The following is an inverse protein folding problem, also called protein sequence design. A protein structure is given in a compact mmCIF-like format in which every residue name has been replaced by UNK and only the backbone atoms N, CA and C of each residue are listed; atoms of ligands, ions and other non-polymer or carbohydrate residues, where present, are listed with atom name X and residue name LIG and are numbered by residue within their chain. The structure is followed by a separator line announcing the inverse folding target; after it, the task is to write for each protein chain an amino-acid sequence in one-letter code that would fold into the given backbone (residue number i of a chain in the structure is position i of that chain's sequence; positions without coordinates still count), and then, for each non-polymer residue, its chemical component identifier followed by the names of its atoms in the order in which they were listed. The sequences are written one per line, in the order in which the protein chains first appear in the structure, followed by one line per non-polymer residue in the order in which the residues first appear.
data_IF_149095163822
#
_entry.id   IF_149095163822
#
_cell.length_a   1.000
_cell.length_b   1.000
_cell.length_c   1.000
_cell.angle_alpha   90.00
_cell.angle_beta   90.00
_cell.angle_gamma   90.00
#
_symmetry.space_group_name_H-M   'P 1'
#
loop_
_entity.id
_entity.type
_entity.pdbx_description
1 polymer ?
#
# COMPACT_ATOMS: atom_id res chain seq x y z
N UNK A 1 11.39 -1.66 -10.82
CA UNK A 1 12.05 -1.70 -9.57
C UNK A 1 10.34 -1.86 -8.74
N UNK A 2 9.75 -3.08 -8.83
CA UNK A 2 8.87 -3.04 -8.15
C UNK A 2 8.58 -3.26 -6.76
N UNK A 3 9.29 -2.60 -5.88
CA UNK A 3 9.43 -2.83 -4.67
C UNK A 3 7.94 -2.01 -3.75
N UNK A 4 7.16 -2.89 -3.17
CA UNK A 4 5.99 -2.25 -2.60
C UNK A 4 6.10 -1.06 -1.49
N UNK A 5 5.67 0.11 -2.28
CA UNK A 5 5.35 1.08 -2.18
C UNK A 5 4.82 1.28 -0.19
N UNK A 6 5.29 2.13 0.64
CA UNK A 6 4.53 1.83 1.75
C UNK A 6 3.49 3.41 1.53
N UNK A 7 2.53 3.31 2.56
CA UNK A 7 1.02 3.86 2.36
C UNK A 7 0.51 4.27 3.46
N UNK A 8 0.10 5.83 3.46
CA UNK A 8 -0.74 6.54 4.68
C UNK A 8 -1.76 5.50 4.83
N UNK A 9 -2.42 4.83 5.27
CA UNK A 9 -3.44 4.04 5.48
C UNK A 9 -4.61 4.87 5.67
N UNK A 10 -5.60 4.56 4.92
CA UNK A 10 -6.77 6.05 4.99
C UNK A 10 -8.23 4.83 4.32
N UNK A 11 -9.11 5.66 4.33
CA UNK A 11 -10.77 5.53 4.23
C UNK A 11 -10.52 4.54 2.41
N UNK A 12 -10.22 5.16 1.88
CA UNK A 12 -9.89 4.81 0.06
C UNK A 12 -8.76 3.44 0.59
N UNK A 13 -7.86 3.04 0.59
CA UNK A 13 -7.41 2.00 0.92
C UNK A 13 -8.55 0.95 1.40
N UNK A 14 -8.95 1.16 2.56
CA UNK A 14 -9.53 0.38 3.08
C UNK A 14 -10.90 0.05 2.47
N UNK A 15 -11.37 0.86 1.73
CA UNK A 15 -12.35 0.22 1.31
C UNK A 15 -12.31 -0.07 -0.24
N UNK A 16 -10.95 -0.13 -0.70
CA UNK A 16 -9.75 -0.98 -1.71
C UNK A 16 -9.55 -2.41 -1.48
N UNK A 17 -9.33 -3.01 -0.10
CA UNK A 17 -9.12 -4.10 0.53
C UNK A 17 -10.59 -4.84 1.00
N UNK A 18 -11.19 -3.93 1.28
CA UNK A 18 -12.53 -4.76 1.44
C UNK A 18 -13.14 -5.01 0.17
N UNK A 19 -13.45 -4.25 -1.13
CA UNK A 19 -13.38 -4.29 -2.14
C UNK A 19 -12.81 -5.42 -2.61
N UNK A 20 -11.83 -5.54 -2.18
CA UNK A 20 -10.43 -6.66 -2.50
C UNK A 20 -11.04 -8.31 -2.27
N UNK A 21 -11.59 -8.92 -1.35
CA UNK A 21 -12.11 -9.66 -0.76
C UNK A 21 -13.74 -9.96 -1.75
N UNK A 22 -14.45 -8.97 -1.93
CA UNK A 22 -15.73 -8.92 -2.41
C UNK A 22 -15.70 -8.91 -4.19
N UNK A 23 -14.68 -8.36 -4.86
CA UNK A 23 -14.37 -8.79 -5.71
C UNK A 23 -13.73 -10.06 -6.34
N UNK A 24 -12.83 -10.57 -5.68
CA UNK A 24 -11.87 -11.09 -5.51
C UNK A 24 -13.13 -12.89 -5.88
N UNK A 25 -14.01 -12.72 -4.65
CA UNK A 25 -14.76 -13.59 -4.60
C UNK A 25 -15.69 -13.66 -5.99
N UNK A 26 -16.30 -12.44 -6.29
CA UNK A 26 -17.03 -12.36 -8.19
C UNK A 26 -15.99 -12.91 -8.80
N UNK A 27 -14.60 -12.84 -8.85
CA UNK A 27 -14.18 -13.13 -10.37
C UNK A 27 -13.30 -14.78 -10.10
N UNK A 28 -13.51 -15.24 -9.01
CA UNK A 28 -13.65 -16.64 -8.55
C UNK A 28 -14.92 -16.95 -9.16
N UNK A 29 -16.32 -16.81 -8.62
CA UNK A 29 -17.56 -17.36 -9.23
C UNK A 29 -17.20 -17.43 -10.74
N UNK A 30 -17.12 -16.12 -10.97
CA UNK A 30 -17.02 -15.89 -12.59
C UNK A 30 -15.80 -16.54 -13.67
N UNK A 31 -15.17 -16.84 -12.94
CA UNK A 31 -13.64 -18.06 -13.55
C UNK A 31 -14.12 -19.24 -13.04
N UNK A 32 -14.65 -19.89 -12.08
CA UNK A 32 -15.57 -21.13 -11.61
C UNK A 32 -16.29 -21.30 -12.56
N UNK A 33 -17.82 -20.25 -12.67
CA UNK A 33 -18.26 -21.05 -13.79
C UNK A 33 -17.90 -20.71 -15.51
N UNK A 34 -16.78 -20.24 -15.63
CA UNK A 34 -16.06 -20.04 -17.31
C UNK A 34 -14.96 -21.64 -17.12
N UNK A 35 -14.08 -21.51 -15.63
CA UNK A 35 -13.45 -22.72 -16.41
C UNK A 35 -14.36 -24.03 -16.29
N UNK A 36 -15.94 -24.22 -15.83
CA UNK A 36 -16.20 -24.85 -15.83
C UNK A 36 -17.25 -25.47 -17.17
N UNK A 37 -17.65 -23.89 -17.79
CA UNK A 37 -17.84 -24.52 -19.08
C UNK A 37 -17.10 -24.89 -20.33
N UNK A 38 -15.53 -24.93 -20.02
CA UNK A 38 -14.44 -24.95 -20.92
C UNK A 38 -14.09 -26.72 -20.33
N UNK A 39 -14.29 -27.35 -19.38
CA UNK A 39 -13.44 -28.51 -18.59
C UNK A 39 -14.84 -29.60 -18.31
N UNK A 40 -15.96 -29.40 -17.75
CA UNK A 40 -16.73 -30.12 -17.59
C UNK A 40 -16.55 -30.36 -15.93
N UNK A 41 -15.19 -29.86 -15.39
CA UNK A 41 -14.86 -30.59 -13.90
C UNK A 41 -16.04 -30.57 -13.14
N UNK A 42 -15.59 -31.71 -11.85
CA UNK A 42 -16.60 -31.65 -10.66
C UNK A 42 -16.32 -30.51 -9.70
N UNK A 43 -17.59 -30.45 -8.86
CA UNK A 43 -17.45 -28.85 -8.18
C UNK A 43 -16.15 -29.14 -6.68
N UNK A 44 -16.12 -30.55 -6.29
CA UNK A 44 -15.35 -30.44 -5.42
C UNK A 44 -13.93 -30.26 -6.41
N UNK A 45 -13.05 -30.74 -7.34
CA UNK A 45 -11.75 -30.67 -7.78
C UNK A 45 -11.90 -28.96 -8.25
N UNK A 46 -12.92 -27.99 -8.32
CA UNK A 46 -13.09 -26.79 -8.70
C UNK A 46 -12.34 -26.19 -7.51
N UNK A 47 -13.12 -26.69 -6.64
CA UNK A 47 -12.93 -25.64 -5.26
C UNK A 47 -11.96 -25.79 -4.44
N UNK A 48 -11.08 -26.93 -4.64
CA UNK A 48 -9.71 -27.22 -4.13
C UNK A 48 -8.75 -26.35 -5.19
N UNK A 49 -8.64 -26.41 -6.67
CA UNK A 49 -7.99 -25.23 -7.65
C UNK A 49 -8.38 -23.96 -6.85
N UNK A 50 -9.47 -23.66 -6.28
CA UNK A 50 -9.47 -21.88 -6.26
C UNK A 50 -9.09 -22.09 -4.71
N UNK A 51 -9.11 -22.78 -3.82
CA UNK A 51 -8.43 -22.81 -2.25
C UNK A 51 -6.49 -22.66 -2.42
N UNK A 52 -6.16 -23.67 -3.45
CA UNK A 52 -4.73 -23.68 -4.07
C UNK A 52 -4.35 -22.34 -4.79
N UNK A 53 -5.26 -21.63 -5.74
CA UNK A 53 -4.42 -20.52 -6.04
C UNK A 53 -5.26 -18.90 -4.99
N UNK A 54 -6.23 -19.19 -4.00
CA UNK A 54 -6.40 -18.14 -2.98
C UNK A 54 -4.90 -18.40 -2.21
N UNK A 55 -4.65 -19.20 -1.88
CA UNK A 55 -3.23 -19.72 -1.42
C UNK A 55 -2.33 -19.30 -1.35
N UNK A 56 -1.13 -18.90 -2.78
CA UNK A 56 -0.70 -18.62 -3.97
C UNK A 56 -0.51 -17.05 -4.18
N UNK A 57 -1.63 -16.49 -3.83
CA UNK A 57 -1.78 -15.38 -4.80
C UNK A 57 -1.27 -13.99 -3.85
N UNK A 58 0.26 -13.81 -4.02
CA UNK A 58 1.23 -13.18 -3.74
C UNK A 58 0.93 -11.51 -3.99
N UNK A 59 -0.23 -11.41 -5.06
CA UNK A 59 -0.36 -9.91 -5.45
C UNK A 59 -2.11 -9.76 -4.78
N UNK A 60 -1.62 -8.85 -3.73
CA UNK A 60 -3.08 -7.87 -3.41
C UNK A 60 -3.75 -7.28 -4.54
N UNK A 61 -5.07 -7.28 -4.63
CA UNK A 61 -6.09 -6.67 -5.49
C UNK A 61 -5.60 -5.17 -5.49
N UNK A 62 -5.44 -4.60 -4.37
CA UNK A 62 -4.36 -3.16 -4.61
C UNK A 62 -3.34 -3.04 -5.04
N UNK A 63 -2.36 -4.17 -5.25
CA UNK A 63 -0.95 -4.47 -6.04
C UNK A 63 -1.52 -3.94 -7.60
N UNK A 64 -2.86 -5.00 -7.89
CA UNK A 64 -2.95 -4.73 -9.24
C UNK A 64 -3.90 -3.52 -10.12
N UNK A 65 -4.55 -2.77 -9.04
CA UNK A 65 -5.29 -1.60 -9.30
C UNK A 65 -3.88 -0.77 -9.57
N UNK A 66 -3.23 -0.67 -8.66
CA UNK A 66 -2.28 0.50 -8.35
C UNK A 66 -1.12 0.19 -9.67
N UNK A 67 -1.61 -0.96 -10.37
CA UNK A 67 -0.84 -0.82 -11.44
C UNK A 67 -0.92 -0.41 -12.91
N UNK A 68 -2.49 -0.27 -12.92
CA UNK A 68 -3.13 0.33 -13.79
C UNK A 68 -3.45 1.80 -13.90
N UNK A 69 -3.10 2.01 -12.63
CA UNK A 69 -3.61 3.73 -12.15
C UNK A 69 -3.71 4.42 -11.29
N UNK A 70 -2.24 4.06 -10.65
CA UNK A 70 -1.41 4.67 -9.55
C UNK A 70 -1.31 6.21 -9.71
N UNK A 71 -0.82 6.96 -10.28
CA UNK A 71 -0.70 8.46 -11.12
C UNK A 71 -1.63 9.21 -10.94
N UNK A 72 -3.24 8.55 -11.10
CA UNK A 72 -4.17 9.23 -10.84
C UNK A 72 -4.74 9.15 -9.43
N UNK A 73 -4.38 8.17 -8.77
CA UNK A 73 -4.88 7.93 -7.42
C UNK A 73 -4.28 9.12 -6.26
N UNK A 74 -2.61 8.85 -6.51
CA UNK A 74 -1.71 9.57 -6.14
C UNK A 74 -2.23 11.06 -6.23
N UNK A 75 -2.11 11.93 -7.52
CA UNK A 75 -2.85 13.14 -8.14
C UNK A 75 -4.18 13.66 -7.17
N UNK A 76 -5.26 12.44 -6.90
CA UNK A 76 -6.05 13.00 -6.24
C UNK A 76 -6.31 12.89 -4.86
N UNK A 77 -5.09 12.41 -4.18
CA UNK A 77 -4.59 13.09 -3.06
C UNK A 77 -3.70 14.16 -2.90
N UNK A 78 -2.52 14.06 -3.56
CA UNK A 78 -1.24 15.05 -3.42
C UNK A 78 -1.48 16.49 -3.63
N UNK A 79 -2.31 16.29 -4.85
CA UNK A 79 -2.58 17.92 -5.70
C UNK A 79 -3.93 18.38 -5.56
N UNK A 80 -4.92 17.24 -5.67
CA UNK A 80 -6.35 17.71 -5.77
C UNK A 80 -6.46 18.35 -4.15
N UNK A 81 -5.98 17.79 -3.14
CA UNK A 81 -6.15 17.87 -1.87
C UNK A 81 -7.47 16.74 -1.41
N UNK A 82 -7.16 15.83 -1.61
CA UNK A 82 -8.35 14.93 -1.23
C UNK A 82 -7.64 13.26 -0.78
N UNK A 83 -7.39 13.40 0.55
CA UNK A 83 -6.33 12.52 1.05
C UNK A 83 -7.31 11.21 1.12
N UNK A 84 -8.54 11.12 1.42
CA UNK A 84 -9.57 10.21 1.70
C UNK A 84 -10.38 9.39 0.09
N UNK A 85 -9.84 10.06 -0.87
CA UNK A 85 -10.16 9.39 -2.06
C UNK A 85 -8.94 8.96 -2.92
N UNK A 86 -7.90 9.14 -2.39
CA UNK A 86 -6.19 8.62 -3.17
C UNK A 86 -5.36 8.23 -1.87
N UNK A 87 -4.42 8.15 -2.35
CA UNK A 87 -3.11 6.99 -1.85
C UNK A 87 -2.15 8.27 -1.34
N UNK A 88 -1.67 8.13 0.11
CA UNK A 88 -0.29 8.79 0.03
C UNK A 88 1.02 8.31 0.29
N UNK A 89 1.78 7.94 -0.74
CA UNK A 89 2.96 7.26 -0.65
C UNK A 89 4.09 7.68 0.35
N UNK A 90 4.56 7.37 1.36
CA UNK A 90 5.33 7.60 2.60
C UNK A 90 6.60 6.59 2.47
N UNK A 91 7.07 7.20 3.31
CA UNK A 91 7.84 6.73 4.16
C UNK A 91 8.08 6.42 5.77
N UNK A 92 8.26 5.58 6.94
CA UNK A 92 8.64 4.59 7.93
C UNK A 92 7.97 6.15 8.70
N UNK A 93 9.18 6.83 8.76
CA UNK A 93 8.95 7.97 9.48
C UNK A 93 7.72 9.08 9.64
N UNK A 94 6.96 8.74 8.52
CA UNK A 94 5.86 9.68 8.66
C UNK A 94 4.66 9.70 10.18
N UNK A 95 5.08 8.32 10.40
CA UNK A 95 4.35 8.26 11.83
C UNK A 95 4.75 9.03 13.08
N UNK A 96 6.04 9.66 12.72
CA UNK A 96 6.64 10.39 13.70
C UNK A 96 6.75 11.84 13.58
N UNK A 97 5.84 12.06 12.73
CA UNK A 97 5.93 13.73 12.07
C UNK A 97 4.87 13.84 13.28
N UNK A 98 4.78 14.90 13.69
CA UNK A 98 3.61 15.40 15.16
C UNK A 98 3.59 17.18 14.55
N UNK A 99 4.36 17.83 13.81
CA UNK A 99 4.57 18.87 13.39
C UNK A 99 4.46 20.01 11.95
N UNK A 100 4.17 20.37 11.90
CA UNK A 100 4.53 21.38 10.41
C UNK A 100 5.22 22.68 10.75
N UNK A 101 7.04 22.38 11.04
CA UNK A 101 7.77 23.93 11.06
C UNK A 101 7.89 24.51 9.36
N UNK A 102 8.15 25.41 9.29
CA UNK A 102 8.52 26.06 8.27
C UNK A 102 10.36 25.11 7.73
N UNK A 103 10.50 25.55 6.30
CA UNK A 103 11.70 24.83 5.77
C UNK A 103 12.78 25.22 6.62
N UNK A 104 12.45 26.24 6.79
CA UNK A 104 13.59 27.02 7.44
C UNK A 104 14.13 26.93 8.90
N UNK A 105 12.82 26.69 9.79
CA UNK A 105 13.06 25.88 11.00
C UNK A 105 13.40 24.22 10.99
N UNK A 106 12.61 23.40 10.36
CA UNK A 106 13.40 22.26 9.54
C UNK A 106 14.80 21.75 9.88
N UNK A 107 15.32 22.78 8.71
CA UNK A 107 16.48 22.86 8.14
C UNK A 107 17.69 23.00 9.22
N UNK A 108 17.33 24.11 10.58
CA UNK A 108 17.91 24.80 11.29
C UNK A 108 18.13 23.23 12.50
N UNK A 109 16.39 22.74 12.27
CA UNK A 109 16.67 21.84 13.85
C UNK A 109 17.64 20.78 13.08
N UNK A 110 17.28 20.27 12.23
CA UNK A 110 17.84 18.96 11.72
C UNK A 110 19.59 19.15 12.04
N UNK A 111 19.98 20.18 11.38
CA UNK A 111 21.74 20.68 12.12
C UNK A 111 21.96 20.41 12.82
N UNK A 112 21.35 21.53 14.10
CA UNK A 112 21.31 21.52 15.32
C UNK A 112 21.48 20.43 15.82
N UNK A 113 20.56 19.09 15.64
CA UNK A 113 20.33 17.90 16.06
C UNK A 113 21.51 17.01 15.58
N UNK A 114 21.83 17.08 14.43
CA UNK A 114 23.63 16.56 14.03
C UNK A 114 24.45 16.82 14.67
N UNK A 115 24.73 18.03 15.39
CA UNK A 115 26.03 18.76 15.47
C UNK A 115 26.08 18.35 17.24
N UNK A 116 24.74 18.48 18.32
CA UNK A 116 24.72 18.23 19.41
C UNK A 116 24.66 16.44 19.39
N UNK A 117 24.33 15.70 18.43
CA UNK A 117 24.63 14.53 18.12
C UNK A 117 26.14 13.79 17.97
N UNK A 118 26.58 14.40 17.11
CA UNK A 118 28.17 14.30 16.77
C UNK A 118 29.08 14.89 18.17
N UNK A 119 28.93 16.37 18.97
CA UNK A 119 29.20 16.63 20.75
C UNK A 119 29.40 14.84 21.24
N UNK A 120 27.94 14.50 21.22
CA UNK A 120 27.89 13.74 22.61
C UNK A 120 28.64 12.42 22.05
N UNK A 121 28.83 11.87 20.81
CA UNK A 121 29.90 10.60 20.46
C UNK A 121 31.15 11.35 20.71
N UNK A 122 31.49 12.06 20.21
CA UNK A 122 33.06 12.58 20.87
C UNK A 122 33.42 12.72 21.91
N UNK A 123 32.47 13.11 22.76
CA UNK A 123 32.28 13.19 24.33
C UNK A 123 32.70 11.60 25.06
N UNK A 124 32.28 10.50 24.39
CA UNK A 124 31.93 9.51 24.94
C UNK A 124 32.99 8.63 24.32
N UNK A 125 34.08 9.21 23.35
CA UNK A 125 35.31 8.37 22.99
C UNK A 125 36.67 8.89 23.51
N UNK A 126 36.55 10.06 24.61
CA UNK A 126 37.38 10.81 25.45
C UNK A 126 37.32 10.01 27.13
#
# INVERSE_FOLDING_TARGET
DGMPQRMILNEFLKSVEKAGALHKLVLALQNGLKYRALTGASYLSLLQSAWAMAKDDDMTLSQAMFSANAPMIIQKAMVEGRPAEGVLPSGQVAGTIDDLPSCAELIGRIAKEAEECIALLAGRVS
#
